data_IF_495784681521
#
_entry.id   IF_495784681521
#
_cell.length_a   1.000
_cell.length_b   1.000
_cell.length_c   1.000
_cell.angle_alpha   90.00
_cell.angle_beta   90.00
_cell.angle_gamma   90.00
#
_symmetry.space_group_name_H-M   'P 1'
#
loop_
_entity.id
_entity.type
_entity.pdbx_description
1 polymer ?
#
# COMPACT_ATOMS: atom_id res chain seq x y z
N UNK A 1 15.55 25.61 22.16
CA UNK A 1 14.39 25.44 22.08
C UNK A 1 13.27 25.56 21.38
N UNK A 2 13.08 26.86 21.48
CA UNK A 2 11.65 27.94 21.38
C UNK A 2 11.49 27.97 19.98
N UNK A 3 13.03 28.29 19.56
CA UNK A 3 13.34 28.43 17.61
C UNK A 3 13.39 26.98 17.15
N UNK A 4 13.79 26.18 17.76
CA UNK A 4 13.59 24.61 17.03
C UNK A 4 11.95 24.18 16.61
N UNK A 5 11.15 24.80 17.36
CA UNK A 5 9.75 24.08 17.71
C UNK A 5 8.96 25.14 16.71
N UNK A 6 9.15 26.32 16.92
CA UNK A 6 8.58 26.63 15.76
C UNK A 6 8.34 26.35 14.12
N UNK A 7 9.97 26.29 14.08
CA UNK A 7 10.55 25.64 12.67
C UNK A 7 9.47 24.31 12.49
N UNK A 8 9.79 23.63 13.30
CA UNK A 8 9.02 22.28 13.46
C UNK A 8 7.78 22.45 12.67
N UNK A 9 6.90 23.80 13.77
CA UNK A 9 5.56 23.42 13.37
C UNK A 9 5.40 24.06 11.50
N UNK A 10 6.14 25.11 11.32
CA UNK A 10 6.09 25.65 10.00
C UNK A 10 6.49 24.51 8.96
N UNK A 11 7.36 23.68 9.23
CA UNK A 11 7.72 22.68 8.44
C UNK A 11 6.19 21.68 7.95
N UNK A 12 5.55 21.31 9.34
CA UNK A 12 4.03 20.44 9.38
C UNK A 12 3.13 21.19 8.57
N UNK A 13 2.98 22.60 9.03
CA UNK A 13 2.06 23.07 8.27
C UNK A 13 2.29 23.27 6.87
N UNK A 14 3.57 23.40 6.30
CA UNK A 14 3.48 23.27 4.62
C UNK A 14 3.28 21.92 4.24
N UNK A 15 3.89 20.86 5.20
CA UNK A 15 3.64 19.72 4.71
C UNK A 15 1.93 18.86 4.04
N UNK A 16 1.25 19.59 5.18
CA UNK A 16 -0.34 19.19 5.29
C UNK A 16 -0.71 20.38 3.98
N UNK A 17 -0.08 21.09 3.95
CA UNK A 17 -0.78 22.23 2.72
C UNK A 17 -0.44 21.77 1.12
N UNK A 18 0.91 21.10 1.29
CA UNK A 18 1.15 20.46 -0.24
C UNK A 18 0.61 18.83 -0.12
N UNK A 19 -0.16 18.53 0.54
CA UNK A 19 -0.88 17.50 0.98
C UNK A 19 -2.22 17.44 0.64
N UNK A 20 -3.03 18.57 1.05
CA UNK A 20 -4.04 18.81 0.29
C UNK A 20 -3.98 19.58 -1.06
N UNK A 21 -3.05 20.61 -1.53
CA UNK A 21 -3.04 20.54 -2.80
C UNK A 21 -2.83 19.24 -4.07
N UNK A 22 -1.99 18.68 -3.71
CA UNK A 22 -1.84 17.22 -4.43
C UNK A 22 -2.77 16.26 -4.24
N UNK A 23 -3.56 15.92 -2.93
CA UNK A 23 -4.66 15.34 -3.10
C UNK A 23 -5.77 15.96 -4.07
N UNK A 24 -5.79 17.32 -4.13
CA UNK A 24 -7.45 18.07 -4.61
C UNK A 24 -6.81 17.90 -6.59
N UNK A 25 -5.51 18.21 -6.54
CA UNK A 25 -5.03 17.92 -8.01
C UNK A 25 -5.12 16.19 -8.48
N UNK A 26 -5.07 15.22 -7.87
CA UNK A 26 -5.32 13.76 -7.78
C UNK A 26 -6.94 13.87 -7.87
N UNK A 27 -7.70 13.95 -7.01
CA UNK A 27 -9.34 13.80 -6.89
C UNK A 27 -9.85 14.73 -8.65
N UNK A 28 -8.71 15.86 -8.24
CA UNK A 28 -9.80 16.36 -10.04
C UNK A 28 -9.18 15.39 -11.56
N UNK A 29 -8.32 14.78 -11.20
CA UNK A 29 -8.03 13.95 -12.43
C UNK A 29 -9.01 12.58 -12.25
N UNK A 30 -9.14 11.98 -10.81
CA UNK A 30 -10.25 10.92 -11.05
C UNK A 30 -11.28 11.57 -11.37
N UNK A 31 -12.14 12.58 -10.90
CA UNK A 31 -13.60 12.37 -11.89
C UNK A 31 -13.20 13.12 -13.15
N UNK A 32 -12.10 13.62 -13.79
CA UNK A 32 -12.26 13.30 -15.06
C UNK A 32 -12.24 11.71 -15.61
N UNK A 33 -11.18 10.64 -15.10
CA UNK A 33 -11.34 9.30 -15.61
C UNK A 33 -12.98 8.65 -15.14
N UNK A 34 -13.09 9.14 -14.05
CA UNK A 34 -14.52 8.59 -13.97
C UNK A 34 -15.51 8.90 -14.88
N UNK A 35 -15.98 10.01 -15.53
CA UNK A 35 -17.00 10.78 -16.39
C UNK A 35 -16.22 10.37 -17.44
N UNK A 36 -15.06 10.64 -18.25
CA UNK A 36 -14.52 9.34 -19.50
C UNK A 36 -15.28 7.94 -19.71
N UNK A 37 -14.63 7.73 -18.21
CA UNK A 37 -14.81 6.05 -18.03
C UNK A 37 -16.61 5.91 -18.28
N UNK A 38 -17.32 6.54 -17.82
CA UNK A 38 -18.85 6.64 -17.99
C UNK A 38 -19.42 6.62 -18.98
N UNK A 39 -18.76 7.31 -20.08
CA UNK A 39 -19.06 6.81 -21.20
C UNK A 39 -18.69 6.36 -22.69
N UNK A 40 -17.47 5.12 -22.11
CA UNK A 40 -17.02 4.58 -22.79
C UNK A 40 -18.12 3.40 -22.86
N UNK A 41 -17.98 2.79 -24.25
CA UNK A 41 -18.80 1.89 -24.90
C UNK A 41 -18.32 0.58 -24.15
N UNK A 42 -17.85 -0.10 -23.52
CA UNK A 42 -16.97 -1.27 -23.55
C UNK A 42 -17.56 -0.81 -21.63
N UNK A 43 -18.13 0.52 -20.78
CA UNK A 43 -18.13 0.56 -19.74
C UNK A 43 -18.85 -0.66 -19.10
N UNK A 44 -19.84 -1.12 -19.57
CA UNK A 44 -20.76 -2.17 -18.98
C UNK A 44 -20.21 -3.38 -18.60
N UNK A 45 -19.41 -3.54 -19.41
CA UNK A 45 -17.74 -5.48 -20.11
C UNK A 45 -17.19 -4.52 -18.92
N UNK A 46 -16.33 -3.79 -18.61
CA UNK A 46 -15.03 -3.48 -17.94
C UNK A 46 -15.80 -3.39 -16.25
N UNK A 47 -17.03 -2.84 -16.32
CA UNK A 47 -17.56 -2.61 -14.64
C UNK A 47 -18.04 -4.07 -14.49
N UNK A 48 -18.49 -4.93 -14.88
CA UNK A 48 -18.68 -6.34 -14.94
C UNK A 48 -17.69 -6.84 -14.59
N UNK A 49 -16.45 -6.64 -15.22
CA UNK A 49 -15.22 -7.17 -15.06
C UNK A 49 -14.62 -7.17 -13.24
N UNK A 50 -14.53 -5.88 -12.70
CA UNK A 50 -14.96 -5.51 -11.65
C UNK A 50 -15.20 -5.98 -10.72
N UNK A 51 -16.49 -5.50 -10.83
CA UNK A 51 -17.89 -5.82 -9.69
C UNK A 51 -18.46 -7.25 -9.80
N UNK A 52 -18.13 -7.84 -11.10
CA UNK A 52 -19.40 -9.21 -11.03
C UNK A 52 -20.03 -8.71 -11.64
N UNK A 53 -21.23 -9.80 -11.64
CA UNK A 53 -22.43 -9.50 -12.59
C UNK A 53 -23.68 -9.25 -12.09
N UNK A 54 -23.59 -9.53 -10.25
CA UNK A 54 -24.68 -9.62 -9.44
C UNK A 54 -24.84 -8.35 -8.56
N UNK A 55 -23.93 -7.05 -8.84
CA UNK A 55 -24.34 -5.51 -8.66
C UNK A 55 -25.64 -5.26 -8.97
N UNK A 56 -26.68 -4.23 -8.25
CA UNK A 56 -27.77 -3.78 -8.35
C UNK A 56 -27.44 -2.80 -9.57
N UNK A 57 -28.00 -3.16 -10.34
CA UNK A 57 -27.96 -2.32 -12.12
C UNK A 57 -28.66 -1.05 -12.37
N UNK A 58 -29.63 -0.90 -11.34
CA UNK A 58 -30.67 0.69 -10.76
C UNK A 58 -29.31 1.62 -10.01
N UNK A 59 -28.41 1.04 -9.47
CA UNK A 59 -27.73 1.70 -8.64
C UNK A 59 -26.54 1.98 -9.62
N UNK A 60 -26.03 0.62 -10.18
CA UNK A 60 -24.81 1.23 -11.49
C UNK A 60 -25.03 2.20 -12.24
N UNK A 61 -26.59 2.27 -12.61
CA UNK A 61 -26.88 3.40 -13.79
C UNK A 61 -27.03 4.50 -13.47
N UNK A 62 -27.69 4.40 -12.00
CA UNK A 62 -27.72 5.97 -11.65
C UNK A 62 -27.05 6.65 -11.20
N UNK A 63 -25.25 5.80 -10.65
CA UNK A 63 -23.67 6.58 -10.68
C UNK A 63 -23.53 6.40 -12.04
N UNK A 64 -23.44 5.83 -12.54
CA UNK A 64 -23.08 6.11 -14.26
C UNK A 64 -23.28 7.44 -14.47
N UNK A 65 -25.01 7.78 -15.08
CA UNK A 65 -25.74 9.02 -14.76
C UNK A 65 -25.35 10.04 -14.18
N UNK A 66 -24.95 10.26 -13.12
CA UNK A 66 -23.89 11.37 -12.13
C UNK A 66 -22.63 11.38 -12.30
N UNK A 67 -21.98 10.51 -12.82
CA UNK A 67 -20.53 10.84 -13.83
C UNK A 67 -20.88 11.39 -15.11
N UNK A 68 -21.34 11.13 -15.42
CA UNK A 68 -21.73 11.52 -17.20
C UNK A 68 -22.27 13.01 -17.05
N UNK A 69 -22.73 13.63 -16.40
CA UNK A 69 -23.21 14.46 -15.77
C UNK A 69 -22.60 15.36 -14.76
N UNK A 70 -21.02 15.04 -14.70
CA UNK A 70 -20.03 15.70 -13.83
C UNK A 70 -20.42 15.85 -12.28
N UNK A 71 -21.83 14.94 -11.96
CA UNK A 71 -21.70 14.93 -10.18
C UNK A 71 -21.25 13.74 -9.90
N UNK A 72 -20.34 14.73 -8.64
CA UNK A 72 -19.49 13.46 -7.68
C UNK A 72 -20.34 13.56 -6.31
N UNK A 73 -20.89 14.11 -5.62
CA UNK A 73 -21.26 14.20 -4.27
C UNK A 73 -21.51 13.54 -3.47
N UNK A 74 -21.63 11.79 -4.32
CA UNK A 74 -22.02 11.03 -3.34
C UNK A 74 -20.49 9.96 -3.58
N UNK A 75 -19.14 10.54 -3.70
CA UNK A 75 -18.04 10.13 -3.23
C UNK A 75 -17.65 9.96 -2.03
N UNK A 76 -16.89 9.37 -1.24
CA UNK A 76 -17.00 9.09 0.46
C UNK A 76 -15.85 9.81 0.73
N UNK A 77 -15.32 10.89 2.03
CA UNK A 77 -14.73 11.02 2.74
C UNK A 77 -13.30 10.45 2.37
N UNK A 78 -12.60 11.33 2.13
CA UNK A 78 -10.86 10.70 2.03
C UNK A 78 -10.49 11.24 3.39
N UNK A 79 -9.57 10.57 4.05
CA UNK A 79 -8.64 11.16 5.78
C UNK A 79 -7.46 10.73 4.67
N UNK A 80 -7.05 11.64 5.34
CA UNK A 80 -4.83 11.53 5.12
C UNK A 80 -4.72 11.00 6.79
N UNK A 81 -4.37 10.15 6.81
CA UNK A 81 -3.10 9.17 8.13
C UNK A 81 -1.75 8.80 7.42
N UNK A 82 -0.97 8.03 8.59
CA UNK A 82 0.53 7.67 8.63
C UNK A 82 0.28 6.56 7.64
N UNK A 83 0.79 6.13 6.97
CA UNK A 83 0.87 4.58 6.38
C UNK A 83 0.86 3.88 7.57
N UNK A 84 1.52 3.94 8.45
CA UNK A 84 1.71 2.91 9.95
C UNK A 84 0.01 2.86 10.46
N UNK A 85 -0.45 4.00 10.69
CA UNK A 85 -1.99 3.45 10.91
C UNK A 85 -3.01 2.98 10.24
N UNK A 86 -2.59 2.51 8.64
CA UNK A 86 -3.17 1.88 7.74
C UNK A 86 -2.15 0.62 7.22
N UNK A 87 -1.41 -0.37 8.32
CA UNK A 87 -1.04 -1.63 7.72
C UNK A 87 0.02 -1.12 7.02
N UNK A 88 0.32 -0.08 6.61
CA UNK A 88 1.76 -0.02 5.76
C UNK A 88 0.97 -0.07 4.06
N UNK A 89 -0.26 0.20 3.83
CA UNK A 89 -0.81 0.65 2.63
C UNK A 89 -0.75 2.07 1.98
N UNK A 90 -0.50 2.48 0.77
CA UNK A 90 -0.82 3.00 0.13
C UNK A 90 -1.89 4.09 0.12
N UNK A 91 -2.64 3.39 0.14
CA UNK A 91 -4.55 3.78 0.43
C UNK A 91 -5.07 2.63 0.89
N UNK A 92 -6.47 2.92 1.75
CA UNK A 92 -7.08 1.68 2.25
C UNK A 92 -8.88 2.44 2.61
N UNK A 93 -10.04 1.45 2.04
CA UNK A 93 -11.00 1.71 2.14
C UNK A 93 -11.93 0.93 2.94
N UNK A 94 -12.46 1.44 4.14
CA UNK A 94 -13.42 0.78 5.14
C UNK A 94 -14.68 1.07 4.68
N UNK A 95 -15.28 -0.15 4.47
CA UNK A 95 -16.71 -0.39 4.51
C UNK A 95 -17.66 0.70 6.20
N UNK A 96 -16.78 -0.06 7.15
CA UNK A 96 -17.42 0.62 8.53
C UNK A 96 -17.84 1.60 8.90
N UNK A 97 -16.19 2.86 8.24
CA UNK A 97 -16.34 4.46 8.32
C UNK A 97 -16.89 4.91 6.93
N UNK A 98 -16.99 4.02 5.90
CA UNK A 98 -17.32 4.92 4.69
C UNK A 98 -16.43 5.55 4.15
N UNK A 99 -14.91 5.86 4.43
CA UNK A 99 -13.84 6.72 4.52
C UNK A 99 -12.44 5.97 3.60
N UNK A 100 -12.22 6.48 2.45
CA UNK A 100 -11.06 6.40 2.16
C UNK A 100 -10.11 6.96 2.72
N UNK A 101 -8.64 6.34 3.81
CA UNK A 101 -7.63 6.52 4.14
C UNK A 101 -6.88 6.59 3.07
N UNK A 102 -5.83 7.33 3.36
CA UNK A 102 -4.67 8.10 1.70
C UNK A 102 -3.84 8.29 2.99
N UNK A 103 -2.20 7.78 2.47
CA UNK A 103 -0.92 7.37 3.30
C UNK A 103 -0.25 8.90 2.87
N UNK A 104 -0.37 9.57 4.09
CA UNK A 104 0.89 11.37 4.17
C UNK A 104 1.71 10.78 3.19
N UNK A 105 2.37 9.50 3.26
CA UNK A 105 3.82 9.80 2.85
C UNK A 105 3.76 9.39 1.74
N UNK A 106 2.76 8.69 1.12
CA UNK A 106 2.56 8.05 -0.25
C UNK A 106 2.12 9.60 -1.13
N UNK A 107 1.31 10.53 -0.54
CA UNK A 107 0.78 11.59 -1.03
C UNK A 107 2.24 12.83 -1.25
N UNK A 108 3.32 12.53 0.19
CA UNK A 108 4.53 13.69 -0.12
C UNK A 108 5.23 12.93 -0.88
N UNK A 109 5.73 11.46 -1.40
CA UNK A 109 6.37 11.07 -2.22
C UNK A 109 5.65 11.09 -3.52
N UNK A 110 4.80 11.54 -3.97
CA UNK A 110 4.69 11.69 -5.23
C UNK A 110 3.68 12.96 -5.81
N UNK A 111 4.31 13.66 -4.41
CA UNK A 111 3.83 15.28 -4.96
C UNK A 111 4.35 16.00 -6.32
N UNK A 112 5.34 15.08 -7.50
CA UNK A 112 5.68 15.05 -8.57
C UNK A 112 4.72 14.46 -9.64
N UNK A 113 4.23 13.70 -9.15
CA UNK A 113 3.32 12.39 -9.78
C UNK A 113 1.87 12.22 -9.01
N UNK A 114 0.99 13.26 -9.55
CA UNK A 114 -0.60 13.16 -9.18
C UNK A 114 -1.22 12.18 -9.63
N UNK A 115 -0.81 11.46 -10.93
CA UNK A 115 -0.86 10.22 -11.51
C UNK A 115 -1.47 9.08 -10.53
N UNK A 116 0.19 8.95 -10.02
CA UNK A 116 0.42 7.63 -9.17
C UNK A 116 -0.86 7.84 -7.25
N UNK A 117 -0.94 9.32 -7.73
CA UNK A 117 -2.02 9.42 -6.26
C UNK A 117 -3.63 9.01 -6.91
N UNK A 118 -3.65 9.54 -8.03
CA UNK A 118 -5.31 9.49 -8.39
C UNK A 118 -5.20 7.24 -8.92
N UNK A 119 -4.33 7.10 -8.79
CA UNK A 119 -4.51 5.50 -9.60
C UNK A 119 -4.83 4.80 -8.33
N UNK A 120 -4.32 5.19 -7.04
CA UNK A 120 -4.47 4.53 -5.68
C UNK A 120 -5.87 4.96 -5.25
N UNK A 121 -6.03 6.40 -5.88
CA UNK A 121 -7.53 6.77 -5.06
C UNK A 121 -8.94 5.76 -6.27
N UNK A 122 -8.28 6.03 -7.34
CA UNK A 122 -9.48 5.19 -8.01
C UNK A 122 -9.62 3.69 -7.47
N UNK A 123 -8.83 3.02 -6.84
CA UNK A 123 -8.65 2.06 -6.27
C UNK A 123 -9.45 1.73 -5.25
N UNK A 124 -8.84 2.57 -4.44
CA UNK A 124 -10.20 2.60 -3.00
C UNK A 124 -11.49 3.39 -3.22
N UNK A 125 -11.36 4.15 -4.36
CA UNK A 125 -13.20 4.31 -5.14
C UNK A 125 -13.68 2.98 -5.97
N UNK A 126 -13.16 1.76 -6.29
CA UNK A 126 -13.73 1.21 -6.67
C UNK A 126 -14.00 0.50 -5.49
N UNK A 127 -13.32 -0.24 -3.93
CA UNK A 127 -13.84 -0.97 -2.95
C UNK A 127 -15.04 0.10 -2.69
N UNK A 128 -15.42 1.46 -2.84
CA UNK A 128 -16.67 1.59 -2.21
C UNK A 128 -17.33 1.72 -3.36
N UNK A 129 -17.54 1.48 -4.41
CA UNK A 129 -18.54 1.11 -5.24
C UNK A 129 -18.79 -0.19 -4.78
N UNK A 130 -18.12 -1.50 -4.94
CA UNK A 130 -18.34 -2.82 -4.60
C UNK A 130 -19.43 -2.78 -3.25
N UNK A 131 -19.04 -1.57 -2.20
CA UNK A 131 -19.54 -2.12 -0.80
C UNK A 131 -21.05 -1.19 -1.08
N UNK A 132 -21.25 -0.63 -2.26
CA UNK A 132 -22.32 0.08 -2.62
C UNK A 132 -23.50 -0.46 -3.16
N UNK A 133 -22.82 -0.98 -4.44
CA UNK A 133 -23.52 -2.16 -5.68
C UNK A 133 -23.43 -3.57 -5.55
N UNK A 134 -22.54 -4.13 -4.32
CA UNK A 134 -22.98 -5.50 -4.44
C UNK A 134 -23.81 -5.69 -2.22
N UNK A 135 -24.25 -6.87 -2.07
CA UNK A 135 -24.50 -7.33 -0.71
C UNK A 135 -23.60 -7.89 -0.21
N UNK A 136 -22.22 -8.81 -0.93
CA UNK A 136 -21.36 -9.34 -0.85
C UNK A 136 -20.13 -8.91 -1.22
N UNK A 137 -18.84 -8.51 -0.55
CA UNK A 137 -17.61 -8.24 -1.34
C UNK A 137 -17.26 -9.08 -2.71
N UNK A 138 -16.86 -8.27 -3.99
CA UNK A 138 -16.22 -8.98 -4.39
C UNK A 138 -15.25 -9.59 -4.45
N UNK A 139 -14.75 -11.01 -5.12
CA UNK A 139 -13.73 -11.79 -4.85
C UNK A 139 -12.91 -11.14 -5.34
N UNK A 140 -11.95 -10.99 -4.72
CA UNK A 140 -10.34 -10.18 -5.20
C UNK A 140 -10.26 -9.25 -4.74
N UNK A 141 -9.17 -7.88 -5.32
CA UNK A 141 -8.97 -6.73 -5.47
C UNK A 141 -9.47 -5.97 -6.88
N UNK A 142 -11.45 -5.92 -6.06
CA UNK A 142 -11.49 -4.96 -7.18
C UNK A 142 -11.65 -3.74 -7.51
N UNK A 143 -11.24 -3.34 -6.56
CA UNK A 143 -10.41 -1.64 -6.63
C UNK A 143 -9.26 -1.77 -7.53
N UNK A 144 -8.40 -2.53 -7.28
CA UNK A 144 -7.40 -2.50 -8.46
C UNK A 144 -8.32 -2.91 -9.94
N UNK A 145 -8.80 -3.72 -10.52
CA UNK A 145 -9.75 -4.43 -11.49
C UNK A 145 -9.90 -3.06 -11.95
N UNK A 146 -10.75 -1.96 -11.35
CA UNK A 146 -11.77 -1.14 -11.85
C UNK A 146 -10.81 0.24 -11.64
N UNK A 147 -9.68 0.45 -11.16
CA UNK A 147 -8.20 1.59 -10.98
C UNK A 147 -8.21 1.53 -12.67
N UNK A 148 -7.46 0.09 -13.20
CA UNK A 148 -6.74 -0.82 -14.35
C UNK A 148 -8.04 0.20 -15.59
N UNK A 149 -9.02 -0.42 -15.32
CA UNK A 149 -9.85 -0.63 -16.46
C UNK A 149 -10.52 0.97 -16.82
N UNK A 150 -10.75 1.51 -15.39
CA UNK A 150 -10.77 3.08 -15.35
C UNK A 150 -9.78 4.06 -16.46
N UNK A 151 -8.33 3.71 -16.41
CA UNK A 151 -7.47 4.22 -16.82
C UNK A 151 -6.91 4.04 -18.08
N UNK A 152 -7.59 2.75 -18.44
CA UNK A 152 -7.64 2.08 -19.92
C UNK A 152 -6.84 1.70 -20.32
N UNK A 153 -6.39 0.42 -19.22
CA UNK A 153 -5.33 -0.40 -19.13
C UNK A 153 -5.99 -1.63 -19.44
N UNK A 154 -4.98 -2.64 -20.36
CA UNK A 154 -5.66 -3.82 -20.87
C UNK A 154 -5.11 -4.77 -19.64
N UNK A 155 -6.15 -5.14 -18.92
CA UNK A 155 -5.48 -6.46 -17.96
C UNK A 155 -5.66 -7.94 -18.51
N UNK A 156 -4.29 -8.46 -18.51
CA UNK A 156 -3.90 -9.60 -19.17
C UNK A 156 -4.70 -10.66 -18.64
N UNK A 157 -5.10 -12.00 -19.08
CA UNK A 157 -6.06 -13.14 -18.51
C UNK A 157 -5.26 -13.83 -17.13
N UNK A 158 -3.91 -13.65 -17.09
CA UNK A 158 -3.24 -13.91 -15.38
C UNK A 158 -3.38 -12.84 -14.47
N UNK A 159 -2.61 -11.67 -15.00
CA UNK A 159 -3.11 -10.65 -14.22
C UNK A 159 -4.06 -10.17 -13.79
N UNK A 160 -5.54 -10.32 -14.27
CA UNK A 160 -7.22 -10.39 -14.14
C UNK A 160 -7.44 -11.53 -13.35
N UNK A 161 -6.74 -12.51 -13.40
CA UNK A 161 -6.85 -13.68 -12.61
C UNK A 161 -6.14 -13.54 -10.89
N UNK A 162 -5.19 -12.82 -10.84
CA UNK A 162 -4.50 -12.77 -9.72
C UNK A 162 -5.25 -11.74 -8.85
N UNK A 163 -5.48 -10.10 -9.74
CA UNK A 163 -6.09 -9.13 -8.38
C UNK A 163 -7.54 -10.11 -8.44
N UNK A 164 -8.44 -11.55 -9.18
CA UNK A 164 -9.59 -11.83 -8.34
C UNK A 164 -9.46 -12.84 -7.68
N UNK A 165 -8.22 -13.12 -7.10
CA UNK A 165 -7.70 -13.89 -5.83
C UNK A 165 -6.88 -13.03 -4.80
N UNK A 166 -6.44 -11.86 -4.67
CA UNK A 166 -6.23 -11.45 -4.41
C UNK A 166 -6.81 -11.05 -2.98
N UNK A 167 -6.04 -10.92 -1.68
CA UNK A 167 -6.57 -11.17 -0.64
C UNK A 167 -5.84 -9.63 0.48
N UNK A 168 -6.70 -8.50 -0.35
CA UNK A 168 -6.19 -7.12 0.42
C UNK A 168 -6.85 -6.33 1.84
N UNK A 169 -7.78 -7.71 2.12
CA UNK A 169 -7.94 -7.18 3.82
C UNK A 169 -6.82 -7.60 4.82
N UNK A 170 -7.18 -6.34 5.15
CA UNK A 170 -6.38 -6.01 7.06
C UNK A 170 -7.73 -5.80 7.61
N UNK A 171 -7.14 -5.84 9.64
CA UNK A 171 -7.65 -5.65 10.22
C UNK A 171 -6.81 -4.60 10.96
N UNK A 172 -7.15 -3.20 11.49
CA UNK A 172 -6.53 -2.28 12.07
C UNK A 172 -6.90 -1.55 13.13
N UNK A 173 -6.06 -0.95 13.58
CA UNK A 173 -6.81 -0.09 15.23
C UNK A 173 -6.59 1.34 14.97
N UNK A 174 -8.15 2.04 14.54
CA UNK A 174 -7.65 3.66 14.27
C UNK A 174 -8.49 4.19 15.13
N UNK A 175 -8.34 5.26 15.76
CA UNK A 175 -8.29 6.01 17.28
C UNK A 175 -9.30 5.22 18.41
N UNK A 176 -8.22 3.87 18.37
CA UNK A 176 -9.15 2.88 19.56
C UNK A 176 -10.47 1.86 19.04
N UNK A 177 -10.49 2.07 17.60
CA UNK A 177 -11.44 1.28 17.08
C UNK A 177 -10.78 -0.01 16.09
N UNK A 178 -11.60 -0.67 16.11
CA UNK A 178 -10.94 -2.15 15.73
C UNK A 178 -11.63 -1.98 14.00
N UNK A 179 -11.07 -1.77 13.14
CA UNK A 179 -11.74 -1.61 11.53
C UNK A 179 -11.37 -2.68 10.16
N UNK A 180 -11.81 -3.15 9.72
CA UNK A 180 -11.62 -3.83 8.90
C UNK A 180 -11.21 -2.44 7.65
N UNK A 181 -10.86 -3.03 6.87
CA UNK A 181 -9.78 -2.32 5.73
C UNK A 181 -9.29 -3.11 4.49
N UNK A 182 -10.03 -2.90 2.86
CA UNK A 182 -9.35 -3.38 2.04
C UNK A 182 -8.06 -2.30 1.41
N UNK A 183 -7.40 -2.80 1.00
CA UNK A 183 -5.92 -1.98 0.43
C UNK A 183 -4.96 -1.80 -0.68
N UNK A 184 -4.82 -0.64 -1.22
CA UNK A 184 -3.91 -0.52 -2.11
C UNK A 184 -2.07 -0.90 -1.89
N UNK A 185 -1.87 -2.20 -2.00
CA UNK A 185 0.20 -2.55 -1.53
C UNK A 185 0.42 -2.18 -3.10
N UNK A 186 1.95 -2.37 -2.90
CA UNK A 186 2.67 -3.20 -3.70
C UNK A 186 2.47 -4.16 -4.40
N UNK A 187 1.88 -4.64 -5.38
CA UNK A 187 1.71 -5.95 -5.97
C UNK A 187 1.99 -5.09 -7.36
N UNK A 188 2.22 -7.25 -8.09
CA UNK A 188 2.25 -7.34 -9.62
C UNK A 188 2.20 -8.40 -9.79
N UNK A 189 2.32 -8.96 -11.25
CA UNK A 189 1.80 -9.85 -12.21
C UNK A 189 2.34 -9.50 -13.27
N UNK A 190 2.82 -11.10 -13.61
CA UNK A 190 3.46 -10.90 -15.13
C UNK A 190 3.96 -12.46 -15.83
N UNK A 191 4.45 -12.26 -16.76
CA UNK A 191 5.26 -13.74 -17.56
C UNK A 191 6.42 -12.89 -17.93
N UNK A 192 7.49 -13.56 -19.23
CA UNK A 192 8.25 -13.21 -19.32
C UNK A 192 9.13 -12.39 -19.13
N UNK A 193 8.20 -10.90 -19.06
CA UNK A 193 8.97 -10.03 -19.04
C UNK A 193 9.89 -9.43 -17.61
N UNK A 194 9.10 -10.21 -16.74
CA UNK A 194 9.50 -10.07 -15.46
C UNK A 194 8.98 -8.66 -14.33
N UNK A 195 8.99 -8.40 -13.47
CA UNK A 195 9.16 -6.85 -13.05
C UNK A 195 10.13 -6.17 -12.30
N UNK A 196 9.87 -5.11 -12.41
CA UNK A 196 10.70 -4.29 -11.04
C UNK A 196 9.70 -3.03 -10.54
N UNK A 197 9.26 -2.76 -9.52
CA UNK A 197 8.99 -1.93 -8.99
C UNK A 197 9.53 -1.58 -7.56
N UNK A 198 9.34 -0.31 -7.50
CA UNK A 198 10.19 0.61 -5.94
C UNK A 198 9.32 1.04 -4.87
N UNK A 199 8.90 0.53 -3.87
CA UNK A 199 8.33 0.75 -2.57
C UNK A 199 9.02 1.57 -2.10
N UNK A 200 8.77 2.92 -1.71
CA UNK A 200 9.16 3.93 -0.88
C UNK A 200 8.81 4.15 0.63
N UNK A 201 9.98 4.01 1.46
CA UNK A 201 9.81 3.46 2.86
C UNK A 201 9.41 5.13 3.23
N UNK A 202 9.20 4.86 4.85
CA UNK A 202 9.02 5.69 5.00
C UNK A 202 9.92 6.81 6.06
N UNK A 203 10.64 6.17 6.20
CA UNK A 203 12.31 6.76 6.52
C UNK A 203 13.34 6.11 5.42
N UNK A 204 14.54 6.34 6.26
CA UNK A 204 15.78 6.06 4.95
C UNK A 204 16.00 4.51 5.46
N UNK A 205 15.15 3.74 5.40
CA UNK A 205 15.63 2.53 6.12
C UNK A 205 15.51 2.05 7.82
N UNK A 206 15.29 1.04 7.98
CA UNK A 206 14.94 0.30 9.36
C UNK A 206 13.47 0.55 8.98
N UNK A 207 12.69 -1.15 9.27
CA UNK A 207 12.01 -1.38 9.34
C UNK A 207 11.74 -2.90 8.64
N UNK A 208 10.58 -3.43 8.53
CA UNK A 208 10.41 -4.68 7.38
C UNK A 208 9.57 -4.47 6.35
N UNK A 209 9.97 -5.04 5.52
CA UNK A 209 9.25 -5.43 4.48
C UNK A 209 8.78 -6.76 4.10
N UNK A 210 6.83 -6.97 4.41
CA UNK A 210 6.11 -8.40 4.45
C UNK A 210 6.00 -8.17 2.71
N UNK A 211 6.13 -9.59 2.51
CA UNK A 211 6.58 -10.25 1.17
C UNK A 211 5.42 -11.56 0.86
N UNK A 212 4.69 -11.49 0.13
CA UNK A 212 4.03 -12.65 -0.67
C UNK A 212 4.77 -12.99 -2.03
N UNK A 213 5.22 -14.23 -2.45
CA UNK A 213 4.67 -14.41 -4.15
C UNK A 213 4.12 -15.51 -4.63
N UNK A 214 3.78 -15.87 -5.43
CA UNK A 214 3.46 -17.33 -6.28
C UNK A 214 4.65 -17.34 -7.21
N UNK A 215 5.11 -18.30 -7.92
CA UNK A 215 5.34 -18.86 -9.17
C UNK A 215 5.01 -19.47 -9.97
N UNK A 216 3.73 -20.28 -9.09
CA UNK A 216 3.51 -21.53 -9.66
C UNK A 216 4.07 -22.80 -9.82
N UNK A 217 4.44 -23.28 -11.11
CA UNK A 217 5.07 -24.29 -11.56
C UNK A 217 6.62 -23.97 -12.54
N UNK A 218 6.49 -22.91 -12.75
CA UNK A 218 7.93 -22.70 -13.61
C UNK A 218 8.54 -21.62 -12.75
N UNK A 219 9.90 -21.93 -12.34
CA UNK A 219 10.57 -21.18 -11.25
C UNK A 219 10.61 -19.44 -12.37
N UNK A 220 11.04 -18.73 -10.84
CA UNK A 220 10.99 -16.94 -10.95
C UNK A 220 12.20 -16.91 -9.83
N UNK A 221 12.68 -15.73 -10.04
CA UNK A 221 13.50 -15.25 -9.04
C UNK A 221 13.20 -14.16 -8.44
N UNK A 222 12.78 -14.10 -6.95
CA UNK A 222 11.80 -13.19 -6.00
C UNK A 222 12.72 -12.05 -5.45
N UNK A 223 13.07 -10.81 -6.15
CA UNK A 223 14.23 -9.92 -4.96
C UNK A 223 13.66 -8.89 -4.80
N UNK A 224 14.14 -9.06 -3.51
CA UNK A 224 13.97 -7.02 -2.58
C UNK A 224 15.86 -6.84 -2.41
N UNK A 225 15.36 -5.86 -3.15
CA UNK A 225 16.54 -4.99 -2.77
C UNK A 225 16.73 -3.62 -2.72
N UNK A 226 17.54 -3.10 -1.70
CA UNK A 226 17.95 -1.94 -0.92
C UNK A 226 19.33 -1.16 -1.02
N UNK A 227 19.64 -0.03 -1.66
CA UNK A 227 20.76 0.43 -2.00
C UNK A 227 21.99 -0.43 -2.64
N UNK A 228 21.29 -1.50 -3.58
CA UNK A 228 21.85 -1.47 -4.34
C UNK A 228 22.64 -3.39 -3.94
N UNK A 229 21.55 -3.84 -2.46
CA UNK A 229 22.11 -4.92 -2.21
C UNK A 229 20.67 -5.82 -2.14
N UNK A 230 20.46 -6.82 -2.21
CA UNK A 230 19.99 -8.04 -2.24
C UNK A 230 19.59 -8.14 -1.04
N UNK A 231 18.57 -7.43 -0.28
CA UNK A 231 18.07 -8.33 1.01
C UNK A 231 17.45 -9.79 1.20
N UNK A 232 16.89 -9.89 -0.27
CA UNK A 232 15.91 -11.21 -0.36
C UNK A 232 16.36 -11.50 -1.95
N UNK A 233 17.04 -12.80 -1.99
CA UNK A 233 17.16 -13.31 -3.49
C UNK A 233 16.85 -14.60 -3.65
N UNK A 234 15.66 -14.91 -4.12
CA UNK A 234 15.32 -16.77 -3.77
C UNK A 234 16.20 -17.22 -4.74
N UNK A 235 16.44 -16.76 -5.69
CA UNK A 235 17.08 -17.83 -6.70
C UNK A 235 15.57 -18.30 -7.69
N UNK A 236 15.80 -18.74 -8.98
CA UNK A 236 14.39 -19.78 -9.77
C UNK A 236 14.00 -20.62 -9.08
N UNK A 237 13.01 -20.19 -8.33
CA UNK A 237 12.27 -21.73 -7.17
C UNK A 237 10.44 -21.37 -7.60
N UNK A 238 9.45 -22.52 -7.84
CA UNK A 238 8.53 -22.27 -8.02
C UNK A 238 8.01 -22.26 -6.85
N UNK A 239 6.33 -22.49 -6.99
CA UNK A 239 5.46 -22.32 -5.63
C UNK A 239 4.88 -20.92 -5.03
N UNK A 240 4.77 -20.86 -3.61
CA UNK A 240 4.31 -20.12 -2.66
C UNK A 240 4.82 -19.56 -1.98
N UNK A 241 5.08 -18.86 -1.14
CA UNK A 241 5.90 -18.17 -0.47
C UNK A 241 5.30 -17.00 0.11
N UNK A 242 5.75 -16.46 1.56
CA UNK A 242 4.85 -15.67 2.24
C UNK A 242 6.30 -15.07 3.28
N UNK A 243 6.95 -13.98 3.89
CA UNK A 243 7.98 -14.03 4.38
C UNK A 243 7.74 -12.52 5.59
N UNK A 244 9.10 -12.07 5.85
CA UNK A 244 9.39 -10.87 6.18
C UNK A 244 10.87 -10.89 6.07
N UNK A 245 11.04 -9.08 5.98
CA UNK A 245 12.80 -9.26 5.95
C UNK A 245 12.68 -7.82 6.64
N UNK A 246 14.13 -7.88 7.29
CA UNK A 246 14.36 -6.63 7.89
C UNK A 246 15.11 -5.82 6.96
N UNK A 247 14.22 -4.37 6.70
CA UNK A 247 14.91 -3.47 5.80
C UNK A 247 16.42 -2.53 7.23
N UNK A 248 17.81 -2.59 6.76
CA UNK A 248 18.63 -1.81 7.39
C UNK A 248 18.50 -0.90 7.10
N UNK A 249 18.86 0.33 8.26
CA UNK A 249 18.86 1.79 8.32
C UNK A 249 20.01 1.89 7.03
N UNK A 250 19.61 2.82 6.68
CA UNK A 250 20.56 3.39 4.89
C UNK A 250 20.45 5.09 5.31
N UNK A 251 20.68 5.11 3.53
CA UNK A 251 20.19 6.89 3.19
C UNK A 251 19.20 6.47 1.94
N UNK A 252 18.71 5.47 1.61
CA UNK A 252 17.65 6.06 1.05
C UNK A 252 16.53 5.17 1.51
N UNK A 253 15.71 5.80 0.98
CA UNK A 253 13.91 5.61 1.37
C UNK A 253 13.33 4.49 0.10
N UNK A 254 14.09 4.42 -0.85
CA UNK A 254 13.67 3.11 -1.66
C UNK A 254 14.06 1.72 -1.50
N UNK A 255 13.12 0.81 -1.64
CA UNK A 255 13.22 -0.57 -1.65
C UNK A 255 12.87 -0.83 -2.99
N UNK A 256 13.07 -1.80 -4.10
CA UNK A 256 13.21 -2.29 -4.95
C UNK A 256 12.98 -3.50 -4.76
N UNK A 257 11.40 -3.66 -5.99
CA UNK A 257 10.93 -5.31 -5.76
C UNK A 257 10.88 -5.88 -7.07
N UNK A 258 11.84 -6.95 -7.29
CA UNK A 258 12.34 -7.01 -8.78
C UNK A 258 11.43 -9.13 -8.69
N UNK A 259 11.04 -9.09 -10.36
CA UNK A 259 11.19 -10.54 -10.55
C UNK A 259 11.93 -11.05 -11.49
N UNK A 260 12.85 -11.65 -11.59
CA UNK A 260 13.64 -12.00 -13.09
C UNK A 260 12.92 -13.15 -13.04
N UNK A 261 12.77 -13.69 -14.74
CA UNK A 261 12.50 -14.39 -15.00
C UNK A 261 13.36 -15.22 -16.29
N UNK A 262 13.07 -16.26 -16.88
CA UNK A 262 14.06 -16.88 -17.83
C UNK A 262 13.69 -17.94 -18.26
N UNK A 263 11.94 -18.09 -18.48
CA UNK A 263 11.26 -18.81 -19.28
C UNK A 263 10.42 -18.06 -19.70
N UNK A 264 9.70 -18.82 -21.38
CA UNK A 264 8.91 -17.91 -22.32
C UNK A 264 7.49 -17.90 -21.39
N UNK A 265 7.28 -19.00 -20.55
CA UNK A 265 5.70 -19.92 -20.56
C UNK A 265 5.52 -19.32 -18.75
N UNK A 266 6.51 -19.01 -18.25
CA UNK A 266 6.77 -18.33 -16.80
C UNK A 266 5.35 -17.75 -16.66
N UNK A 267 4.99 -17.81 -15.51
CA UNK A 267 3.78 -17.12 -14.75
C UNK A 267 4.11 -16.65 -12.99
N UNK A 268 3.39 -15.59 -12.79
CA UNK A 268 4.34 -15.20 -11.18
C UNK A 268 3.06 -13.90 -11.34
N UNK A 269 3.53 -13.50 -9.50
CA UNK A 269 2.87 -12.63 -8.75
C UNK A 269 3.34 -12.38 -7.42
N UNK A 270 3.43 -11.01 -7.09
CA UNK A 270 3.80 -11.06 -5.71
C UNK A 270 3.06 -9.56 -5.16
N UNK A 271 3.27 -9.65 -3.69
CA UNK A 271 2.63 -8.72 -3.27
C UNK A 271 3.65 -8.14 -2.11
N UNK A 272 3.84 -6.74 -1.84
CA UNK A 272 4.55 -6.34 -0.44
C UNK A 272 4.09 -4.98 -0.20
N UNK A 273 4.02 -5.51 1.68
CA UNK A 273 4.24 -3.89 2.14
C UNK A 273 5.38 -3.52 2.95
N UNK A 274 5.03 -2.45 3.86
CA UNK A 274 6.94 -2.37 4.05
C UNK A 274 5.63 -1.61 5.40
N UNK A 275 6.57 -1.62 7.04
CA UNK A 275 6.47 -1.71 8.07
C UNK A 275 7.49 -0.34 8.30
N UNK A 276 7.39 0.81 9.30
CA UNK A 276 8.82 1.38 9.25
C UNK A 276 9.13 0.99 10.98
N UNK A 277 8.34 0.53 11.74
CA UNK A 277 8.71 -0.25 12.86
C UNK A 277 10.12 -1.25 12.98
N UNK A 278 11.54 -0.44 13.28
CA UNK A 278 12.76 -1.21 13.05
C UNK A 278 12.52 -2.41 13.77
N UNK A 279 13.28 -3.08 13.33
CA UNK A 279 13.41 -4.50 14.76
C UNK A 279 14.32 -4.02 15.52
N UNK A 280 13.94 -4.14 16.81
CA UNK A 280 15.05 -3.86 18.01
C UNK A 280 15.69 -5.09 18.53
N UNK A 281 16.11 -5.86 17.37
CA UNK A 281 16.61 -7.29 17.84
C UNK A 281 18.27 -7.39 17.12
N UNK A 282 18.90 -7.61 18.27
CA UNK A 282 18.69 -8.19 19.51
C UNK A 282 18.64 -6.97 20.24
N UNK A 283 18.08 -6.58 21.65
CA UNK A 283 18.15 -5.33 22.03
C UNK A 283 19.13 -5.36 22.88
N UNK A 284 20.29 -4.47 22.90
CA UNK A 284 21.04 -4.52 23.45
C UNK A 284 20.91 -2.98 24.73
N UNK A 285 21.44 -3.95 26.14
CA UNK A 285 21.72 -2.59 26.68
C UNK A 285 22.76 -2.98 27.47
N UNK A 286 23.60 -1.71 27.15
CA UNK A 286 24.88 -1.03 27.50
C UNK A 286 24.30 -0.15 28.05
N UNK A 287 25.63 0.20 29.86
CA UNK A 287 25.55 0.97 30.31
C UNK A 287 26.37 2.40 29.50
N UNK A 288 26.51 3.24 30.07
CA UNK A 288 26.74 4.38 29.55
C UNK A 288 27.72 4.90 30.67
N UNK A 289 28.31 4.21 31.61
CA UNK A 289 29.64 4.47 32.05
C UNK A 289 29.41 2.96 32.92
N UNK A 290 30.52 2.39 32.80
CA UNK A 290 31.27 1.18 33.76
C UNK A 290 30.65 -0.35 33.48
N UNK A 291 31.07 -1.16 34.03
CA UNK A 291 30.18 -2.24 33.87
C UNK A 291 29.25 -2.96 34.30
N UNK A 292 28.53 -4.06 34.49
CA UNK A 292 27.81 -4.81 35.24
C UNK A 292 28.63 -5.16 36.32
N UNK A 293 28.08 -5.09 37.89
CA UNK A 293 29.05 -5.79 38.51
C UNK A 293 28.22 -7.14 39.64
N UNK A 294 28.40 -7.77 39.80
CA UNK A 294 28.11 -9.03 40.70
C UNK A 294 28.88 -8.41 42.32
N UNK A 295 27.77 -7.61 42.90
CA UNK A 295 27.78 -6.84 44.39
C UNK A 295 28.01 -7.74 45.95
N UNK A 296 27.05 -8.70 45.81
CA UNK A 296 26.75 -9.57 47.10
C UNK A 296 27.59 -10.77 46.55
N UNK A 297 27.85 -11.17 45.54
CA UNK A 297 28.22 -12.86 45.13
C UNK A 297 27.03 -13.57 44.97
N UNK A 298 25.96 -13.38 44.46
CA UNK A 298 25.11 -13.65 44.51
C UNK A 298 24.94 -14.83 42.97
N UNK A 299 25.33 -14.18 42.35
CA UNK A 299 25.81 -14.51 40.72
C UNK A 299 25.46 -13.87 39.85
N UNK A 300 24.10 -13.06 40.05
CA UNK A 300 23.65 -11.99 39.45
C UNK A 300 24.60 -10.80 39.51
N UNK A 301 24.46 -9.65 38.38
CA UNK A 301 25.33 -8.72 37.58
C UNK A 301 24.39 -7.91 37.45
N UNK A 302 24.75 -6.64 38.34
CA UNK A 302 23.53 -5.35 38.70
C UNK A 302 23.92 -4.22 38.17
N UNK A 303 23.00 -3.34 37.20
CA UNK A 303 24.00 -2.02 36.96
C UNK A 303 22.48 -1.10 36.84
N UNK A 304 22.54 0.07 37.15
CA UNK A 304 21.53 1.53 37.27
C UNK A 304 22.12 2.12 35.92
N UNK A 305 20.96 2.80 35.49
CA UNK A 305 20.62 3.69 34.35
C UNK A 305 18.99 3.96 34.19
N UNK A 306 19.42 4.87 33.21
CA UNK A 306 18.09 5.65 32.65
C UNK A 306 18.05 5.06 31.40
N UNK A 307 17.11 3.79 30.74
CA UNK A 307 16.97 3.80 29.67
C UNK A 307 15.32 4.41 28.98
N UNK A 308 15.73 5.06 28.03
CA UNK A 308 14.87 5.63 27.00
C UNK A 308 14.18 4.75 26.16
N UNK A 309 12.85 4.15 25.75
CA UNK A 309 12.65 3.06 25.22
C UNK A 309 11.04 4.01 24.04
N UNK A 310 11.58 4.59 22.98
CA UNK A 310 10.83 5.47 22.09
C UNK A 310 10.88 6.94 22.42
N UNK A 311 10.10 7.64 21.50
CA UNK A 311 10.12 9.27 21.62
C UNK A 311 8.34 9.35 22.59
#
# INVERSE_FOLDING_TARGET
MQKLGEAMKEILELADSLSAEKLAEALLAVKKILAKFAVNEDFWLEFSLAFGNNFDPESAEKLRHNWVNQNFEELPEIEIRSSEEINGANGAFSVETNTIYLAQEYITHNAQNSQAIATVLLEEFGHFLDSQLNKSDAPGDEGAIFSALALGEALGEEQLLQLKTEDDLATITLNEQVIQIEQATVSDSGGFEGSEKTITLDSNGGGVAKFRYQHFTIPDNFIIRYEGKNLLETGFVGGTKTGEIQIPKGNSNQLDVIVATNDEGTAWNYDVTTDDCASTTPFLIELASGEFEDTDDDGDCEGSGTVFLGY
#
